data_IF_881678250966
#
_entry.id   IF_881678250966
#
_cell.length_a   1.000
_cell.length_b   1.000
_cell.length_c   1.000
_cell.angle_alpha   90.00
_cell.angle_beta   90.00
_cell.angle_gamma   90.00
#
_symmetry.space_group_name_H-M   'P 1'
#
loop_
_entity.id
_entity.type
_entity.pdbx_description
1 polymer ?
#
# COMPACT_ATOMS: atom_id res chain seq x y z
N UNK A 1 -6.38 -2.49 -19.39
CA UNK A 1 -5.74 -2.15 -18.19
C UNK A 1 -4.66 -2.62 -18.22
N UNK A 2 -2.98 -2.01 -17.50
CA UNK A 2 -2.38 -2.95 -17.83
C UNK A 2 -1.48 -3.66 -16.26
N UNK A 3 -2.18 -4.63 -16.02
CA UNK A 3 -2.14 -5.14 -14.77
C UNK A 3 -0.52 -4.98 -14.55
N UNK A 4 0.51 -5.18 -14.80
CA UNK A 4 2.02 -5.02 -14.68
C UNK A 4 2.33 -3.81 -14.46
N UNK A 5 1.27 -2.33 -14.12
CA UNK A 5 1.54 -1.53 -13.49
C UNK A 5 1.15 -1.31 -11.67
N UNK A 6 0.52 -2.88 -11.28
CA UNK A 6 -0.04 -2.67 -10.28
C UNK A 6 1.66 -3.24 -9.27
N UNK A 7 1.10 -3.04 -7.63
CA UNK A 7 2.53 -3.21 -6.89
C UNK A 7 2.27 -4.75 -5.98
N UNK A 8 3.42 -5.92 -7.12
CA UNK A 8 3.51 -7.46 -6.75
C UNK A 8 4.20 -7.67 -5.89
N UNK A 9 4.24 -8.24 -4.54
CA UNK A 9 5.22 -8.59 -3.34
C UNK A 9 5.08 -9.96 -3.42
N UNK A 10 5.88 -10.70 -3.23
CA UNK A 10 6.24 -12.50 -2.71
C UNK A 10 7.31 -12.21 -1.36
N UNK A 11 6.55 -13.35 -0.51
CA UNK A 11 7.53 -13.37 0.42
C UNK A 11 7.27 -14.91 0.97
N UNK A 12 8.31 -15.18 1.83
CA UNK A 12 8.00 -16.21 2.24
C UNK A 12 7.10 -16.89 3.37
N UNK A 13 6.32 -17.64 3.86
CA UNK A 13 4.84 -18.21 4.38
C UNK A 13 5.49 -19.07 5.26
N UNK A 14 5.93 -18.98 6.24
CA UNK A 14 6.85 -20.30 6.97
C UNK A 14 5.50 -21.24 7.34
N UNK A 15 4.22 -20.67 8.12
CA UNK A 15 3.30 -21.15 8.48
C UNK A 15 2.55 -21.74 6.95
N UNK A 16 2.53 -21.90 5.78
CA UNK A 16 2.29 -22.47 4.70
C UNK A 16 3.48 -23.67 4.09
N UNK A 17 5.03 -23.37 4.60
CA UNK A 17 5.86 -23.74 3.77
C UNK A 17 6.01 -23.08 2.62
N UNK A 18 5.89 -22.32 2.10
CA UNK A 18 5.81 -22.00 0.33
C UNK A 18 6.06 -20.24 0.42
N UNK A 19 6.35 -19.71 -0.96
CA UNK A 19 6.04 -18.62 -1.09
C UNK A 19 4.99 -18.13 -1.42
N UNK A 20 4.12 -16.78 -1.00
CA UNK A 20 3.05 -16.45 -1.06
C UNK A 20 3.53 -14.77 -2.34
N UNK A 21 2.69 -14.55 -3.05
CA UNK A 21 2.47 -13.96 -4.07
C UNK A 21 0.78 -12.92 -3.76
N UNK A 22 1.07 -11.81 -3.27
CA UNK A 22 0.34 -10.34 -3.07
C UNK A 22 0.50 -9.32 -3.70
N UNK A 23 -0.83 -8.42 -4.06
CA UNK A 23 -0.48 -7.75 -4.95
C UNK A 23 -1.30 -6.35 -3.51
N UNK A 24 -1.04 -5.19 -3.87
CA UNK A 24 -0.71 -4.05 -2.60
C UNK A 24 -2.50 -3.65 -3.27
N UNK A 25 -3.01 -3.35 -4.24
CA UNK A 25 -3.93 -2.62 -4.76
C UNK A 25 -5.24 -4.13 -5.03
N UNK A 26 -5.18 -5.29 -4.43
CA UNK A 26 -5.83 -6.65 -4.15
C UNK A 26 -5.39 -6.68 -3.14
N UNK A 27 -5.93 -6.47 -1.59
CA UNK A 27 -5.39 -6.69 -0.63
C UNK A 27 -6.20 -8.26 0.12
N UNK A 28 -7.31 -8.59 -0.73
CA UNK A 28 -7.77 -9.99 -0.41
C UNK A 28 -7.23 -11.45 -1.18
N UNK A 29 -6.95 -11.03 -2.40
CA UNK A 29 -6.13 -12.19 -3.64
C UNK A 29 -4.54 -12.06 -2.82
N UNK A 30 -4.12 -14.04 -2.68
CA UNK A 30 -2.91 -14.12 -2.57
C UNK A 30 -2.81 -15.46 -4.13
N UNK A 31 -1.66 -15.75 -3.71
CA UNK A 31 -1.31 -17.04 -4.53
C UNK A 31 0.08 -17.70 -4.01
N UNK A 32 -0.03 -19.26 -3.66
CA UNK A 32 0.85 -19.73 -2.91
C UNK A 32 1.40 -20.88 -3.71
N UNK A 33 2.53 -20.82 -3.69
CA UNK A 33 3.64 -21.95 -4.57
C UNK A 33 4.83 -21.90 -4.28
N UNK A 34 5.39 -23.31 -4.20
CA UNK A 34 6.70 -23.76 -4.07
C UNK A 34 7.76 -22.75 -4.02
N UNK A 35 8.00 -21.94 -5.34
CA UNK A 35 9.05 -21.02 -5.69
C UNK A 35 8.84 -19.22 -5.77
N UNK A 36 9.44 -18.24 -5.64
CA UNK A 36 9.09 -17.17 -5.79
C UNK A 36 8.71 -16.87 -7.01
N UNK A 37 9.10 -16.88 -7.90
CA UNK A 37 8.63 -16.96 -9.67
C UNK A 37 7.61 -17.98 -9.63
N UNK A 38 6.91 -18.69 -9.34
CA UNK A 38 5.69 -19.50 -9.31
C UNK A 38 4.87 -18.52 -8.70
N UNK A 39 5.71 -17.79 -7.47
CA UNK A 39 4.37 -17.13 -6.63
C UNK A 39 3.85 -15.72 -7.04
N UNK A 40 4.93 -15.24 -7.72
CA UNK A 40 4.86 -14.21 -9.21
C UNK A 40 4.02 -13.97 -9.90
N UNK A 41 3.69 -15.27 -10.34
CA UNK A 41 3.26 -15.48 -11.74
C UNK A 41 1.90 -16.06 -11.26
N UNK A 42 1.61 -16.57 -10.53
CA UNK A 42 0.29 -16.78 -9.60
C UNK A 42 -0.57 -15.81 -9.42
N UNK A 43 -0.12 -15.07 -8.62
CA UNK A 43 -0.64 -13.40 -8.47
C UNK A 43 -0.93 -12.94 -9.62
N UNK A 44 0.44 -12.36 -10.45
CA UNK A 44 -0.36 -11.97 -11.16
C UNK A 44 -1.33 -12.35 -12.44
N UNK A 45 -1.24 -13.62 -12.44
CA UNK A 45 -2.58 -14.19 -13.40
C UNK A 45 -3.66 -13.96 -12.51
N UNK A 46 -4.29 -14.55 -11.55
CA UNK A 46 -4.78 -13.82 -10.53
C UNK A 46 -5.96 -12.40 -10.50
N UNK A 47 -4.80 -11.93 -10.83
CA UNK A 47 -5.03 -10.38 -11.06
C UNK A 47 -5.94 -10.12 -12.08
N UNK A 48 -5.49 -10.46 -13.75
CA UNK A 48 -5.03 -10.65 -15.01
C UNK A 48 -6.83 -11.04 -14.79
N UNK A 49 -7.02 -11.92 -14.39
CA UNK A 49 -8.55 -13.04 -13.76
C UNK A 49 -9.48 -11.90 -13.81
N UNK A 50 -9.06 -11.68 -12.28
CA UNK A 50 -9.77 -10.61 -11.84
C UNK A 50 -10.71 -8.99 -12.07
N UNK A 51 -9.29 -8.42 -13.12
CA UNK A 51 -9.79 -6.95 -13.38
C UNK A 51 -10.47 -7.89 -14.85
N UNK A 52 -10.11 -8.35 -15.41
CA UNK A 52 -11.13 -9.21 -16.46
C UNK A 52 -12.69 -8.81 -15.96
N UNK A 53 -12.76 -9.88 -15.28
CA UNK A 53 -14.32 -9.83 -14.82
C UNK A 53 -14.86 -8.52 -14.29
N UNK A 54 -14.17 -7.59 -13.39
CA UNK A 54 -14.42 -6.43 -13.13
C UNK A 54 -14.87 -5.49 -14.09
N UNK A 55 -14.24 -5.75 -14.96
CA UNK A 55 -14.28 -5.09 -16.97
C UNK A 55 -15.77 -5.25 -17.10
N UNK A 56 -16.11 -6.32 -17.52
CA UNK A 56 -17.10 -7.35 -17.59
C UNK A 56 -18.53 -6.78 -17.26
N UNK A 57 -18.49 -6.61 -15.59
CA UNK A 57 -19.49 -6.36 -14.52
C UNK A 57 -19.23 -5.21 -14.19
N UNK A 58 -18.52 -3.96 -15.15
CA UNK A 58 -18.66 -2.67 -14.78
C UNK A 58 -17.86 -2.32 -13.28
N UNK A 59 -17.67 -2.68 -12.50
CA UNK A 59 -16.86 -2.41 -11.08
C UNK A 59 -15.77 -1.48 -11.43
N UNK A 60 -15.53 -1.06 -10.54
CA UNK A 60 -14.39 0.18 -10.28
C UNK A 60 -13.34 -0.65 -10.29
N UNK A 61 -12.31 -0.63 -11.32
CA UNK A 61 -10.73 -1.29 -11.27
C UNK A 61 -10.00 -0.02 -10.40
N UNK A 62 -9.27 -0.63 -9.29
CA UNK A 62 -8.22 0.29 -8.73
C UNK A 62 -7.30 0.55 -9.53
N UNK A 63 -7.07 2.06 -9.37
CA UNK A 63 -5.72 2.76 -10.25
C UNK A 63 -4.43 2.12 -9.39
N UNK A 64 -3.41 1.52 -10.22
CA UNK A 64 -2.09 1.16 -9.83
C UNK A 64 -1.76 2.37 -9.23
N UNK A 65 -1.02 2.36 -7.77
CA UNK A 65 -0.13 2.74 -6.76
C UNK A 65 0.78 3.66 -7.28
N UNK A 66 1.36 2.91 -8.55
CA UNK A 66 2.41 4.21 -9.18
C UNK A 66 1.83 4.44 -10.45
N UNK A 67 0.57 4.85 -10.63
CA UNK A 67 0.11 5.43 -11.48
C UNK A 67 -0.54 7.11 -10.60
N UNK A 68 -1.16 6.39 -9.21
CA UNK A 68 -1.62 7.81 -9.04
C UNK A 68 -1.05 8.95 -8.21
N UNK A 69 -1.57 10.17 -8.58
CA UNK A 69 -0.94 11.40 -8.22
C UNK A 69 -1.07 11.61 -6.74
N UNK A 70 0.15 11.99 -6.02
CA UNK A 70 0.41 12.16 -4.77
C UNK A 70 0.54 13.52 -4.18
N UNK A 71 -0.50 14.77 -3.63
CA UNK A 71 -0.23 15.93 -3.35
C UNK A 71 1.16 16.52 -2.62
N UNK A 72 0.92 15.49 -1.94
CA UNK A 72 1.48 15.51 -0.58
C UNK A 72 1.03 16.27 0.13
N UNK A 73 -0.51 16.36 0.35
CA UNK A 73 -1.34 16.88 1.80
C UNK A 73 -1.98 15.27 1.91
N UNK A 74 -2.08 14.86 3.22
CA UNK A 74 -3.36 13.86 3.90
C UNK A 74 -3.18 14.62 5.13
N UNK A 75 -5.02 14.23 5.70
CA UNK A 75 -5.07 13.97 7.42
C UNK A 75 -4.45 12.94 7.94
N UNK A 76 -4.19 13.08 9.33
CA UNK A 76 -3.92 12.54 10.19
C UNK A 76 -4.77 12.42 11.30
N UNK A 77 -5.37 11.19 11.81
CA UNK A 77 -5.81 11.31 13.16
C UNK A 77 -4.81 10.61 14.23
N UNK A 78 -5.07 11.66 15.28
CA UNK A 78 -3.93 10.73 16.54
C UNK A 78 -4.07 10.90 17.87
N UNK A 79 -4.08 10.03 18.59
CA UNK A 79 -4.29 10.44 20.36
C UNK A 79 -4.16 11.66 20.71
N UNK A 80 -5.43 12.61 21.28
CA UNK A 80 -5.13 13.81 22.20
C UNK A 80 -3.95 14.00 22.50
N UNK A 81 -3.28 13.04 23.32
CA UNK A 81 -2.07 13.23 24.12
C UNK A 81 -0.81 13.69 22.84
N UNK A 82 -1.10 12.31 21.92
CA UNK A 82 0.57 13.03 21.17
C UNK A 82 -0.12 14.45 20.45
N UNK A 83 -1.08 15.12 19.60
CA UNK A 83 -1.42 15.93 19.27
C UNK A 83 -0.99 17.22 20.02
N UNK A 84 -1.23 16.98 21.55
CA UNK A 84 -0.33 18.09 22.64
C UNK A 84 1.11 17.91 22.75
N UNK A 85 1.63 16.84 22.84
CA UNK A 85 3.07 16.59 22.69
C UNK A 85 4.10 17.25 21.22
N UNK A 86 2.96 17.22 20.65
CA UNK A 86 3.86 17.70 19.19
C UNK A 86 3.46 19.43 19.49
N UNK A 87 2.54 19.83 19.74
CA UNK A 87 2.09 20.77 19.86
C UNK A 87 2.84 21.54 20.86
N UNK A 88 3.39 21.12 22.17
CA UNK A 88 4.26 21.46 22.73
C UNK A 88 6.06 21.92 22.33
N UNK A 89 6.48 20.27 22.01
CA UNK A 89 7.28 20.33 20.83
C UNK A 89 7.35 21.28 19.82
N UNK A 90 6.71 21.78 19.01
CA UNK A 90 6.79 22.79 17.85
C UNK A 90 7.04 24.03 18.26
N UNK A 91 5.99 24.26 19.59
CA UNK A 91 6.15 25.32 20.23
C UNK A 91 7.63 26.50 20.91
N UNK A 92 7.86 24.72 21.91
CA UNK A 92 9.71 25.02 21.98
C UNK A 92 10.86 25.58 21.13
N UNK A 93 10.18 25.02 20.16
CA UNK A 93 11.27 25.26 18.77
C UNK A 93 11.21 26.22 18.00
N UNK A 94 10.21 27.01 18.66
CA UNK A 94 9.45 28.09 17.55
C UNK A 94 8.99 27.60 16.20
N UNK A 95 8.55 26.98 16.21
CA UNK A 95 8.05 26.27 14.42
C UNK A 95 6.47 25.96 14.63
N UNK A 96 6.02 25.91 13.49
CA UNK A 96 4.60 25.46 13.16
C UNK A 96 4.33 23.76 13.88
N UNK A 97 3.38 22.94 14.04
CA UNK A 97 3.11 22.02 13.53
C UNK A 97 3.29 21.17 12.80
N UNK A 98 2.78 21.55 11.53
CA UNK A 98 2.72 21.64 10.40
C UNK A 98 4.71 20.67 10.07
N UNK A 99 5.45 21.77 10.13
CA UNK A 99 6.58 22.14 10.16
C UNK A 99 7.26 21.05 10.73
N UNK A 100 7.48 20.75 12.45
CA UNK A 100 7.55 19.95 12.98
C UNK A 100 7.12 18.23 12.51
N UNK A 101 6.29 18.11 12.20
CA UNK A 101 5.36 16.88 11.63
C UNK A 101 6.21 16.42 10.36
N UNK A 102 6.08 17.41 9.44
CA UNK A 102 6.88 17.23 8.08
C UNK A 102 8.48 16.66 8.56
N UNK A 103 8.93 17.29 9.02
CA UNK A 103 10.40 17.15 9.62
C UNK A 103 10.35 15.62 10.10
N UNK A 104 9.64 15.02 10.98
CA UNK A 104 9.23 13.77 12.07
C UNK A 104 9.30 12.69 10.58
N UNK A 105 8.34 13.07 9.88
CA UNK A 105 7.84 11.84 8.85
C UNK A 105 8.83 12.03 7.88
N UNK A 106 9.73 13.05 7.47
CA UNK A 106 11.03 13.00 6.62
C UNK A 106 12.23 12.49 6.98
N UNK A 107 12.42 12.02 8.48
CA UNK A 107 13.61 11.64 9.25
C UNK A 107 13.58 10.17 9.15
#
# INVERSE_FOLDING_TARGET
MKTDHYTYRVTWSAEDEEHVGLCVEFPSLSWLAATPEAALAGIRQVVRDIVRDMQVSGEAIPTPLAEKHYSGAFRVRIPPQVHRSLALEAAEQGISLNRLASAKLSS
#
